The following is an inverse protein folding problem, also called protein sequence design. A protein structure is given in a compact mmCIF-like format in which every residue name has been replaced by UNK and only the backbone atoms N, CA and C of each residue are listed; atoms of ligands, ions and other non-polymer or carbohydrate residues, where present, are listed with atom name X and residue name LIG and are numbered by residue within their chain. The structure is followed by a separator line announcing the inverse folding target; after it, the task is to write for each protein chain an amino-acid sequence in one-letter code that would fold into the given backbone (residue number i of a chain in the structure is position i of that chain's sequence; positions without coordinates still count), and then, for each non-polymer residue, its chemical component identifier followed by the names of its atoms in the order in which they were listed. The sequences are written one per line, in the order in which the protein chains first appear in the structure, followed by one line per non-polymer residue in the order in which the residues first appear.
data_IF_537480168987
#
_entry.id   IF_537480168987
#
_cell.length_a   1.000
_cell.length_b   1.000
_cell.length_c   1.000
_cell.angle_alpha   90.00
_cell.angle_beta   90.00
_cell.angle_gamma   90.00
#
_symmetry.space_group_name_H-M   'P 1'
#
loop_
_entity.id
_entity.type
_entity.pdbx_description
1 polymer ?
#
# COMPACT_ATOMS: atom_id res chain seq x y z
N UNK A 1 2.55 9.63 -17.75
CA UNK A 1 2.52 8.43 -17.17
C UNK A 1 3.60 8.21 -16.33
N UNK A 2 4.69 7.97 -15.34
CA UNK A 2 6.43 7.62 -15.25
C UNK A 2 7.26 7.78 -16.48
N UNK A 3 8.16 8.94 -16.01
CA UNK A 3 9.16 8.81 -17.02
C UNK A 3 10.42 8.11 -16.64
N UNK A 4 11.52 7.77 -17.54
CA UNK A 4 12.91 7.24 -16.86
C UNK A 4 13.69 7.97 -15.78
N UNK A 5 13.08 9.37 -15.36
CA UNK A 5 13.88 9.35 -14.44
C UNK A 5 13.15 10.37 -13.38
N UNK A 6 13.61 10.75 -12.28
CA UNK A 6 12.74 11.04 -10.64
C UNK A 6 12.08 12.65 -11.49
N UNK A 7 10.85 12.46 -11.09
CA UNK A 7 10.25 13.99 -11.45
C UNK A 7 10.12 14.45 -12.64
N UNK A 8 10.58 13.08 -13.63
CA UNK A 8 9.82 13.52 -15.35
C UNK A 8 8.92 13.07 -15.40
N UNK A 9 7.39 13.27 -16.78
CA UNK A 9 6.85 12.78 -16.60
C UNK A 9 6.63 12.27 -18.19
N UNK A 10 6.65 11.06 -18.49
CA UNK A 10 6.55 9.92 -19.51
C UNK A 10 4.84 10.43 -20.61
N UNK A 11 5.39 10.70 -21.59
CA UNK A 11 4.29 10.80 -22.98
C UNK A 11 4.50 10.25 -24.12
N UNK A 12 3.38 9.70 -24.46
CA UNK A 12 3.07 9.17 -25.69
C UNK A 12 3.37 10.15 -26.91
N UNK A 13 4.35 10.33 -27.63
CA UNK A 13 4.49 11.38 -29.09
C UNK A 13 3.24 10.52 -29.93
N UNK A 14 2.61 11.66 -30.52
CA UNK A 14 1.61 11.65 -31.34
C UNK A 14 1.06 13.32 -31.68
N UNK A 15 0.69 13.09 -32.77
CA UNK A 15 0.54 14.50 -33.46
C UNK A 15 0.54 14.25 -35.33
N UNK A 16 0.86 15.61 -35.78
CA UNK A 16 1.00 15.64 -37.85
C UNK A 16 2.56 15.97 -37.92
N UNK A 17 3.15 15.57 -38.51
CA UNK A 17 4.26 15.98 -39.62
C UNK A 17 3.81 16.50 -40.88
N UNK A 18 4.40 17.72 -41.19
CA UNK A 18 4.45 18.52 -42.30
C UNK A 18 5.88 18.17 -43.27
N UNK A 19 5.36 17.70 -44.32
CA UNK A 19 6.12 17.17 -45.46
C UNK A 19 6.13 18.35 -46.65
N UNK A 20 7.32 18.34 -47.30
CA UNK A 20 7.43 18.97 -48.33
C UNK A 20 8.02 18.05 -49.94
N UNK A 21 7.23 17.85 -50.42
CA UNK A 21 7.54 17.15 -51.76
C UNK A 21 8.31 17.31 -52.16
N UNK A 22 8.85 16.33 -52.53
CA UNK A 22 10.79 16.56 -53.08
C UNK A 22 11.08 16.62 -54.64
N UNK A 23 9.54 16.50 -55.79
CA UNK A 23 9.57 16.65 -57.46
C UNK A 23 8.73 18.26 -57.25
N UNK A 24 9.20 19.58 -56.26
CA UNK A 24 8.52 20.84 -56.39
C UNK A 24 9.42 21.64 -57.12
N UNK A 25 8.95 22.43 -58.64
CA UNK A 25 9.87 22.99 -59.47
C UNK A 25 9.75 24.60 -57.75
N UNK A 26 10.94 25.08 -58.53
CA UNK A 26 11.98 26.17 -57.67
C UNK A 26 10.87 27.07 -57.06
N UNK A 27 9.96 27.42 -57.67
CA UNK A 27 8.74 28.67 -57.12
C UNK A 27 7.74 27.67 -56.18
N UNK A 28 7.25 26.90 -56.52
CA UNK A 28 6.40 26.05 -55.60
C UNK A 28 7.24 25.71 -54.80
N UNK A 29 8.42 25.03 -54.58
CA UNK A 29 9.43 24.94 -53.69
C UNK A 29 9.49 26.16 -52.33
N UNK A 30 9.99 26.96 -52.62
CA UNK A 30 10.17 28.40 -51.68
C UNK A 30 8.48 28.91 -51.63
N UNK A 31 7.35 28.55 -52.08
CA UNK A 31 6.22 29.16 -51.28
C UNK A 31 6.18 27.87 -50.29
N UNK A 32 5.96 26.71 -50.57
CA UNK A 32 6.22 25.80 -49.53
C UNK A 32 6.78 25.68 -48.69
N UNK A 33 8.32 26.25 -48.05
CA UNK A 33 9.27 25.99 -47.49
C UNK A 33 8.54 27.31 -46.69
N UNK A 34 7.98 28.34 -47.40
CA UNK A 34 7.84 30.23 -46.60
C UNK A 34 6.62 29.74 -45.63
N UNK A 35 5.42 28.96 -46.70
CA UNK A 35 4.03 28.26 -45.79
C UNK A 35 4.76 27.47 -44.54
N UNK A 36 5.34 26.50 -44.48
CA UNK A 36 6.30 25.71 -43.35
C UNK A 36 6.69 26.09 -42.48
N UNK A 37 7.91 27.89 -42.62
CA UNK A 37 8.22 28.48 -41.85
C UNK A 37 7.35 29.67 -40.97
N UNK A 38 6.29 29.65 -41.37
CA UNK A 38 5.14 30.31 -40.72
C UNK A 38 4.46 29.58 -40.09
N UNK A 39 3.92 28.43 -40.58
CA UNK A 39 3.40 27.41 -39.96
C UNK A 39 3.88 26.82 -38.28
N UNK A 40 5.36 27.20 -38.50
CA UNK A 40 6.14 26.49 -37.40
C UNK A 40 6.52 27.76 -36.55
N UNK A 41 6.04 28.91 -36.93
CA UNK A 41 6.53 30.09 -36.09
C UNK A 41 6.59 29.71 -34.92
N UNK A 42 7.32 30.80 -34.02
CA UNK A 42 7.14 30.56 -32.54
C UNK A 42 5.18 31.34 -32.35
N UNK A 43 4.97 32.63 -33.29
CA UNK A 43 3.88 33.20 -33.14
C UNK A 43 2.56 32.54 -33.27
N UNK A 44 2.76 31.73 -34.06
CA UNK A 44 1.48 30.82 -34.70
C UNK A 44 1.57 29.50 -33.76
N UNK A 45 2.80 28.54 -33.58
CA UNK A 45 2.85 28.01 -32.28
C UNK A 45 2.31 27.69 -30.98
N UNK A 46 2.26 29.52 -30.60
CA UNK A 46 2.05 30.39 -29.46
C UNK A 46 0.37 30.14 -29.62
N UNK A 47 -0.54 30.64 -30.72
CA UNK A 47 -1.76 30.85 -31.00
C UNK A 47 -2.60 29.64 -30.65
N UNK A 48 -1.53 28.23 -31.31
CA UNK A 48 -2.17 27.15 -31.35
C UNK A 48 -2.31 26.15 -30.02
N UNK A 49 -1.35 26.65 -29.57
CA UNK A 49 -1.20 25.84 -28.21
C UNK A 49 -2.56 26.93 -27.08
N UNK A 50 -2.89 28.46 -27.27
CA UNK A 50 -2.93 29.04 -26.57
C UNK A 50 -5.08 28.67 -26.77
N UNK A 51 -5.00 28.74 -28.13
CA UNK A 51 -6.61 28.60 -28.86
C UNK A 51 -7.35 26.74 -28.70
N UNK A 52 -6.43 26.49 -29.24
CA UNK A 52 -6.81 25.07 -29.45
C UNK A 52 -6.50 23.79 -28.37
N UNK A 53 -5.47 24.65 -27.61
CA UNK A 53 -4.95 23.30 -26.83
C UNK A 53 -4.46 21.93 -27.44
N UNK A 54 -3.53 22.52 -28.83
CA UNK A 54 -2.44 21.49 -29.53
C UNK A 54 -1.22 21.95 -28.71
N UNK A 55 -0.26 20.36 -28.55
CA UNK A 55 0.73 20.91 -28.21
C UNK A 55 1.90 21.06 -29.07
N UNK A 56 2.64 22.27 -28.23
CA UNK A 56 4.11 22.56 -29.76
C UNK A 56 4.85 21.39 -29.34
N UNK A 57 5.68 21.21 -30.40
CA UNK A 57 7.20 20.69 -30.64
C UNK A 57 8.08 21.68 -30.39
N UNK A 58 7.96 22.99 -29.98
CA UNK A 58 9.06 24.40 -29.74
C UNK A 58 9.48 24.26 -28.22
N UNK A 59 10.32 23.87 -27.65
CA UNK A 59 9.81 24.17 -26.02
C UNK A 59 10.02 25.42 -25.46
N UNK A 60 10.21 26.33 -26.18
CA UNK A 60 10.26 27.74 -25.91
C UNK A 60 8.89 28.42 -26.30
N UNK A 61 8.03 27.80 -26.88
CA UNK A 61 6.26 28.44 -26.26
C UNK A 61 5.94 28.17 -25.32
N UNK A 62 6.83 27.57 -24.21
CA UNK A 62 6.36 27.28 -23.05
C UNK A 62 6.93 27.91 -21.71
N UNK A 63 8.17 29.01 -22.43
CA UNK A 63 8.46 29.76 -21.79
C UNK A 63 7.83 31.00 -21.90
N UNK A 64 6.62 31.36 -22.58
CA UNK A 64 5.40 32.74 -22.81
C UNK A 64 4.49 32.59 -21.15
N UNK A 65 4.24 33.76 -20.57
CA UNK A 65 3.58 33.81 -19.83
C UNK A 65 2.05 33.62 -20.04
N UNK A 66 1.98 34.31 -21.22
CA UNK A 66 0.72 34.42 -21.64
C UNK A 66 -0.23 32.67 -22.13
N UNK A 67 0.85 31.49 -22.96
CA UNK A 67 0.51 30.40 -23.17
C UNK A 67 0.92 29.94 -21.63
N UNK A 68 1.12 29.92 -20.91
CA UNK A 68 1.48 29.22 -19.62
C UNK A 68 0.14 29.55 -18.54
N UNK A 69 -0.72 31.23 -18.81
CA UNK A 69 -1.53 31.24 -18.51
C UNK A 69 -2.98 30.18 -18.53
N UNK A 70 -2.76 30.30 -19.73
CA UNK A 70 -4.03 28.92 -20.45
C UNK A 70 -3.77 27.49 -20.34
N UNK A 71 -2.59 27.35 -20.18
CA UNK A 71 -2.22 25.54 -20.17
C UNK A 71 -0.72 25.22 -18.88
N UNK A 72 -0.80 24.22 -18.56
CA UNK A 72 -0.05 23.68 -17.39
C UNK A 72 1.51 23.34 -18.15
N UNK A 73 2.66 24.85 -18.32
CA UNK A 73 3.34 24.57 -19.29
C UNK A 73 4.71 24.08 -18.48
N UNK A 74 4.14 23.90 -16.59
CA UNK A 74 5.36 22.95 -15.70
C UNK A 74 5.29 21.27 -16.35
N UNK A 75 4.06 20.79 -16.68
CA UNK A 75 4.22 19.88 -16.93
C UNK A 75 4.94 19.60 -18.50
N UNK A 76 4.16 20.25 -19.01
CA UNK A 76 4.78 20.03 -20.88
C UNK A 76 6.63 20.42 -20.67
N UNK A 77 7.05 21.40 -19.73
CA UNK A 77 8.64 21.54 -19.75
C UNK A 77 9.24 20.29 -19.19
N UNK A 78 8.21 19.86 -18.37
CA UNK A 78 9.27 18.43 -17.81
C UNK A 78 8.46 17.03 -18.56
N UNK A 79 7.68 16.80 -19.46
CA UNK A 79 7.42 15.74 -20.54
C UNK A 79 9.20 15.22 -21.25
N UNK A 80 9.00 13.69 -20.64
CA UNK A 80 9.67 13.23 -21.48
C UNK A 80 8.99 12.29 -22.69
N UNK A 81 8.92 12.69 -24.05
CA UNK A 81 8.18 12.48 -24.99
C UNK A 81 9.09 10.94 -25.21
N UNK A 82 8.21 10.10 -25.96
CA UNK A 82 8.37 8.54 -26.08
C UNK A 82 7.64 8.29 -27.25
N UNK A 83 8.85 7.79 -28.46
CA UNK A 83 8.41 7.52 -29.86
C UNK A 83 7.77 6.59 -29.74
N UNK A 84 6.55 6.73 -30.48
CA UNK A 84 5.68 5.45 -31.38
C UNK A 84 6.88 4.32 -31.52
N UNK A 85 6.74 3.11 -31.69
CA UNK A 85 7.50 2.07 -31.95
C UNK A 85 7.20 2.19 -34.13
N UNK A 86 7.15 3.29 -34.45
CA UNK A 86 6.69 3.59 -35.87
C UNK A 86 7.96 2.85 -36.75
N UNK A 87 8.69 2.69 -36.74
CA UNK A 87 10.09 2.09 -37.34
C UNK A 87 10.33 0.81 -37.40
N UNK A 88 9.14 0.20 -36.46
CA UNK A 88 9.58 -1.77 -36.37
C UNK A 88 8.81 -2.13 -37.05
N UNK A 89 7.49 -1.34 -37.83
CA UNK A 89 6.41 -2.03 -38.35
C UNK A 89 6.13 -0.97 -39.59
N UNK A 90 5.46 -1.32 -40.23
CA UNK A 90 5.03 -0.69 -42.01
C UNK A 90 3.86 0.14 -41.73
N UNK A 91 3.12 0.16 -40.74
CA UNK A 91 2.02 0.03 -40.41
C UNK A 91 1.03 0.02 -38.81
N UNK A 92 2.23 0.91 -38.28
CA UNK A 92 1.86 0.59 -36.65
C UNK A 92 0.43 0.88 -36.20
N UNK A 93 -0.82 1.74 -37.05
CA UNK A 93 -1.94 2.33 -37.09
C UNK A 93 -2.99 1.00 -37.25
N UNK A 94 -2.54 -0.11 -38.85
CA UNK A 94 -3.01 -1.16 -38.21
C UNK A 94 -3.21 -1.98 -37.43
N UNK A 95 -1.57 -2.63 -36.73
CA UNK A 95 -0.92 -3.57 -36.27
C UNK A 95 -1.38 -3.31 -34.82
N UNK A 96 -1.28 -1.64 -34.57
CA UNK A 96 -2.44 -1.63 -33.08
C UNK A 96 -3.61 -1.83 -32.98
N UNK A 97 -4.31 -1.44 -34.22
CA UNK A 97 -5.78 -1.58 -34.29
C UNK A 97 -6.13 -3.65 -33.77
N UNK A 98 -5.41 -4.29 -35.12
CA UNK A 98 -5.40 -5.90 -34.90
C UNK A 98 -4.97 -6.34 -33.27
N UNK A 99 -3.99 -5.54 -32.79
CA UNK A 99 -4.12 -6.11 -31.61
C UNK A 99 -5.41 -5.82 -30.53
N UNK A 100 -5.65 -4.70 -31.03
CA UNK A 100 -6.62 -4.03 -29.94
C UNK A 100 -8.17 -5.12 -30.11
N UNK A 101 -8.47 -5.33 -31.43
CA UNK A 101 -9.19 -6.61 -31.76
C UNK A 101 -9.50 -7.93 -31.21
N UNK A 102 -7.88 -8.00 -31.51
CA UNK A 102 -7.53 -9.63 -31.28
C UNK A 102 -7.81 -9.61 -29.58
N UNK A 103 -7.18 -8.61 -28.31
CA UNK A 103 -7.33 -8.46 -26.89
C UNK A 103 -8.96 -8.19 -26.57
N UNK A 104 -9.58 -7.39 -27.25
CA UNK A 104 -10.85 -7.24 -26.78
C UNK A 104 -11.91 -7.11 -28.23
N UNK A 105 -13.42 -7.00 -27.85
CA UNK A 105 -14.59 -6.75 -28.59
C UNK A 105 -14.39 -5.40 -28.45
N UNK A 106 -14.91 -4.40 -29.26
CA UNK A 106 -15.05 -3.10 -29.29
C UNK A 106 -16.77 -3.22 -29.34
N UNK A 107 -17.32 -2.89 -28.03
CA UNK A 107 -18.73 -2.87 -28.45
C UNK A 107 -19.44 -0.85 -28.36
N UNK A 108 -19.66 -0.65 -29.20
CA UNK A 108 -20.30 0.86 -29.31
C UNK A 108 -21.52 0.82 -28.64
N UNK A 109 -22.00 1.64 -27.46
CA UNK A 109 -22.62 2.19 -27.03
C UNK A 109 -23.66 3.17 -27.72
N UNK A 110 -24.84 3.12 -28.11
CA UNK A 110 -25.47 4.07 -28.81
C UNK A 110 -26.58 4.81 -27.70
N UNK A 111 -26.30 5.90 -27.26
CA UNK A 111 -27.08 6.28 -26.05
C UNK A 111 -27.74 7.51 -27.02
N UNK A 112 -29.30 7.49 -26.17
CA UNK A 112 -30.08 8.86 -26.87
C UNK A 112 -30.17 9.83 -26.74
N UNK A 113 -29.42 10.25 -25.40
CA UNK A 113 -29.17 11.91 -25.28
C UNK A 113 -27.79 12.05 -24.49
N UNK A 114 -26.99 11.15 -25.03
CA UNK A 114 -25.69 11.19 -24.73
C UNK A 114 -24.58 11.36 -26.09
N UNK A 115 -23.28 11.23 -25.85
CA UNK A 115 -22.20 11.04 -26.79
C UNK A 115 -22.09 9.35 -26.97
N UNK A 116 -22.07 9.04 -27.99
CA UNK A 116 -21.67 7.79 -28.09
C UNK A 116 -20.17 7.34 -27.39
N UNK A 117 -20.27 6.21 -27.00
CA UNK A 117 -18.63 5.93 -26.65
C UNK A 117 -18.31 4.26 -26.84
N UNK A 118 -17.01 3.93 -26.61
CA UNK A 118 -16.88 2.37 -26.99
C UNK A 118 -16.04 1.78 -25.66
N UNK A 119 -17.05 0.66 -25.22
CA UNK A 119 -16.33 -0.15 -24.50
C UNK A 119 -14.99 -1.29 -24.79
N UNK A 120 -14.52 -1.68 -24.52
CA UNK A 120 -13.51 -2.75 -24.55
C UNK A 120 -13.55 -3.92 -23.75
N UNK A 121 -14.16 -4.96 -24.32
CA UNK A 121 -14.57 -5.92 -23.17
C UNK A 121 -13.18 -6.99 -23.58
N UNK A 122 -12.95 -7.87 -22.64
CA UNK A 122 -11.31 -8.82 -22.82
C UNK A 122 -12.24 -9.86 -23.47
N UNK A 123 -12.17 -10.00 -24.74
CA UNK A 123 -12.29 -11.01 -25.64
C UNK A 123 -11.83 -12.47 -25.55
N UNK A 124 -10.15 -12.51 -25.23
CA UNK A 124 -9.46 -13.92 -25.14
C UNK A 124 -9.90 -14.01 -23.57
N UNK A 125 -10.15 -15.80 -23.63
CA UNK A 125 -9.97 -16.15 -22.30
C UNK A 125 -9.16 -15.89 -21.49
N UNK A 126 -7.49 -15.43 -22.27
CA UNK A 126 -6.07 -15.59 -21.41
C UNK A 126 -6.27 -14.16 -20.79
N UNK A 127 -7.14 -13.33 -21.17
CA UNK A 127 -7.09 -11.99 -20.53
C UNK A 127 -8.23 -12.10 -19.46
N UNK A 128 -9.10 -12.87 -19.47
CA UNK A 128 -10.01 -12.97 -18.35
C UNK A 128 -9.15 -13.95 -17.11
N UNK A 129 -8.12 -14.58 -17.56
CA UNK A 129 -7.49 -15.79 -16.84
C UNK A 129 -6.32 -14.88 -15.92
N UNK A 130 -5.87 -14.66 -16.90
CA UNK A 130 -4.80 -12.81 -15.69
C UNK A 130 -5.62 -12.60 -14.78
N UNK A 131 -6.65 -11.80 -14.65
CA UNK A 131 -7.62 -11.26 -14.31
C UNK A 131 -8.11 -12.11 -12.98
N UNK A 132 -8.29 -13.45 -13.48
CA UNK A 132 -8.66 -14.36 -12.41
C UNK A 132 -7.54 -14.57 -11.56
N UNK A 133 -6.10 -14.78 -12.34
CA UNK A 133 -4.79 -15.23 -11.27
C UNK A 133 -4.77 -14.44 -10.59
N UNK A 134 -4.70 -12.60 -10.72
CA UNK A 134 -4.81 -11.75 -9.95
C UNK A 134 -5.64 -11.71 -8.88
N UNK A 135 -6.89 -11.93 -9.19
CA UNK A 135 -7.84 -12.47 -7.63
C UNK A 135 -7.28 -13.53 -6.52
N UNK A 136 -6.94 -14.33 -7.37
CA UNK A 136 -6.26 -15.98 -6.57
C UNK A 136 -5.21 -15.59 -6.16
N UNK A 137 -3.72 -14.72 -6.39
CA UNK A 137 -2.90 -13.91 -5.81
C UNK A 137 -3.39 -13.32 -4.52
N UNK A 138 -4.08 -12.40 -4.98
CA UNK A 138 -4.99 -11.63 -3.50
C UNK A 138 -5.89 -12.51 -2.51
N UNK A 139 -6.09 -13.41 -2.98
CA UNK A 139 -6.73 -14.78 -1.90
C UNK A 139 -6.11 -15.38 -0.74
N UNK A 140 -4.70 -14.97 -2.07
CA UNK A 140 -3.27 -16.34 -1.01
C UNK A 140 -2.85 -15.25 0.00
N UNK A 141 -2.54 -14.14 -0.69
CA UNK A 141 -2.07 -13.06 -0.03
C UNK A 141 -3.32 -12.54 1.36
N UNK A 142 -4.45 -13.00 1.69
CA UNK A 142 -5.21 -12.86 2.57
C UNK A 142 -4.66 -13.83 3.04
N UNK A 143 -4.80 -14.95 3.20
CA UNK A 143 -4.76 -16.60 3.88
C UNK A 143 -3.72 -16.36 4.38
N UNK A 144 -2.13 -15.65 3.91
CA UNK A 144 -1.30 -15.75 4.28
C UNK A 144 -1.07 -15.07 5.82
N UNK A 145 -1.78 -13.25 5.44
CA UNK A 145 -1.85 -12.93 6.66
C UNK A 145 -3.09 -13.24 7.66
N UNK A 146 -3.46 -13.97 7.62
CA UNK A 146 -4.81 -14.91 8.57
C UNK A 146 -4.00 -15.68 9.39
N UNK A 147 -3.18 -16.32 8.43
CA UNK A 147 -2.38 -17.65 9.55
C UNK A 147 -1.27 -16.80 10.44
N UNK A 148 -0.64 -15.76 9.61
CA UNK A 148 -0.17 -14.76 10.69
C UNK A 148 -0.43 -14.25 11.37
N UNK A 149 -1.89 -13.63 12.07
CA UNK A 149 -2.27 -13.56 12.57
C UNK A 149 -3.09 -14.46 13.67
N UNK A 150 -3.64 -15.42 13.16
CA UNK A 150 -3.99 -16.41 14.19
C UNK A 150 -2.39 -17.18 14.97
N UNK A 151 -0.93 -16.81 14.47
CA UNK A 151 -0.48 -17.61 15.44
C UNK A 151 0.12 -16.25 16.01
N UNK A 152 0.06 -15.01 15.99
CA UNK A 152 0.46 -14.39 16.98
C UNK A 152 -0.13 -13.63 17.79
N UNK A 153 -1.35 -14.44 17.76
CA UNK A 153 -3.07 -14.16 18.52
C UNK A 153 -2.90 -14.30 20.14
N UNK A 154 -1.72 -15.11 20.36
CA UNK A 154 -1.19 -15.09 22.17
C UNK A 154 -0.69 -13.83 22.76
N UNK A 155 -0.04 -13.15 22.30
CA UNK A 155 0.44 -12.54 23.11
C UNK A 155 -0.11 -11.54 23.08
N UNK A 156 0.31 -11.25 24.15
CA UNK A 156 -0.79 -9.75 24.76
C UNK A 156 -0.45 -8.58 24.63
N UNK A 157 0.91 -8.24 24.52
CA UNK A 157 0.95 -6.94 23.77
C UNK A 157 0.95 -6.58 22.43
N UNK A 158 0.53 -7.28 21.85
CA UNK A 158 0.18 -6.78 20.56
C UNK A 158 -1.43 -6.88 20.02
N UNK A 159 -2.60 -7.37 20.98
CA UNK A 159 -3.70 -8.01 21.24
C UNK A 159 -4.55 -7.07 20.23
N UNK A 160 -4.46 -5.39 20.83
CA UNK A 160 -5.03 -4.69 20.16
C UNK A 160 -4.64 -4.27 18.78
N UNK A 161 -3.21 -4.71 18.38
CA UNK A 161 -2.67 -4.36 17.02
C UNK A 161 -3.22 -5.01 16.06
N UNK A 162 -3.60 -6.73 16.32
CA UNK A 162 -3.69 -7.57 16.38
C UNK A 162 -5.29 -7.35 15.84
N UNK A 163 -6.29 -6.69 16.94
CA UNK A 163 -7.75 -6.45 16.16
C UNK A 163 -7.96 -5.26 15.19
N UNK A 164 -7.34 -4.29 15.10
CA UNK A 164 -6.89 -3.69 14.01
C UNK A 164 -6.48 -4.03 12.46
N UNK A 165 -5.61 -5.14 12.98
CA UNK A 165 -5.41 -5.36 11.68
C UNK A 165 -6.79 -6.30 10.75
N UNK A 166 -6.60 -7.08 11.92
CA UNK A 166 -8.15 -8.52 11.38
C UNK A 166 -9.53 -7.35 10.90
N UNK A 167 -9.93 -6.04 11.58
CA UNK A 167 -11.05 -4.61 11.23
C UNK A 167 -10.30 -4.54 9.50
N UNK A 168 -9.09 -4.27 9.41
CA UNK A 168 -8.45 -3.72 7.77
C UNK A 168 -8.68 -4.99 6.90
N UNK A 169 -8.36 -6.36 7.32
CA UNK A 169 -8.29 -7.32 6.40
C UNK A 169 -9.77 -7.11 6.35
N UNK A 170 -10.89 -7.59 6.70
CA UNK A 170 -12.11 -7.83 6.76
C UNK A 170 -12.78 -6.91 5.64
N UNK A 171 -12.36 -5.30 5.95
CA UNK A 171 -12.92 -3.99 5.24
C UNK A 171 -12.73 -4.09 3.86
N UNK A 172 -11.08 -4.74 3.77
CA UNK A 172 -10.09 -4.60 2.08
C UNK A 172 -11.17 -5.98 1.86
N UNK A 173 -11.31 -6.81 1.92
CA UNK A 173 -11.70 -8.39 1.64
C UNK A 173 -13.18 -7.72 1.21
N UNK A 174 -13.97 -7.58 1.67
CA UNK A 174 -15.33 -6.62 1.16
C UNK A 174 -15.24 -5.96 0.16
N UNK A 175 -14.67 -5.21 0.28
CA UNK A 175 -14.39 -4.45 -0.74
C UNK A 175 -13.59 -4.94 -2.39
N UNK A 176 -12.73 -5.47 -2.00
CA UNK A 176 -12.33 -6.75 -2.92
C UNK A 176 -13.40 -7.31 -3.71
N UNK A 177 -14.59 -8.16 -2.73
CA UNK A 177 -15.44 -8.50 -3.53
C UNK A 177 -16.09 -8.25 -4.08
N UNK A 178 -16.89 -6.88 -3.73
CA UNK A 178 -17.49 -5.73 -4.05
C UNK A 178 -16.80 -5.51 -6.18
N UNK A 179 -15.21 -5.22 -5.79
CA UNK A 179 -15.06 -4.96 -6.54
C UNK A 179 -14.90 -5.95 -8.36
N UNK A 180 -14.69 -7.49 -7.65
CA UNK A 180 -14.53 -7.98 -8.77
C UNK A 180 -15.91 -9.08 -8.73
N UNK A 181 -17.16 -8.83 -8.06
CA UNK A 181 -18.31 -9.89 -8.49
C UNK A 181 -19.32 -8.73 -7.94
N UNK A 182 -20.13 -7.82 -7.31
CA UNK A 182 -20.78 -7.37 -7.72
C UNK A 182 -21.24 -6.24 -8.78
N UNK A 183 -19.78 -5.13 -8.99
CA UNK A 183 -19.28 -4.29 -10.16
C UNK A 183 -19.69 -4.84 -11.68
N UNK A 184 -19.35 -5.89 -12.04
CA UNK A 184 -19.35 -6.89 -13.23
C UNK A 184 -20.77 -6.52 -13.49
N UNK A 185 -21.78 -6.94 -12.22
CA UNK A 185 -23.47 -7.65 -12.32
C UNK A 185 -23.79 -5.81 -13.17
N UNK A 186 -23.20 -4.49 -12.98
CA UNK A 186 -24.00 -3.22 -12.92
C UNK A 186 -23.74 -3.29 -14.02
N UNK A 187 -24.76 -3.06 -15.00
CA UNK A 187 -24.83 -2.56 -16.55
C UNK A 187 -25.28 -1.16 -16.45
N UNK A 188 -25.02 -0.11 -16.57
CA UNK A 188 -25.34 1.22 -16.84
C UNK A 188 -24.84 1.71 -18.33
N UNK A 189 -26.07 2.35 -18.80
CA UNK A 189 -26.03 3.32 -19.89
C UNK A 189 -25.13 4.56 -19.99
N UNK A 190 -24.90 5.23 -18.57
CA UNK A 190 -24.16 6.02 -19.25
C UNK A 190 -22.83 6.06 -18.58
N UNK A 191 -21.90 6.53 -19.27
CA UNK A 191 -20.66 6.30 -19.60
C UNK A 191 -19.43 7.38 -18.12
N UNK A 192 -19.97 8.25 -17.78
CA UNK A 192 -19.75 8.71 -17.11
C UNK A 192 -20.15 8.10 -15.22
N UNK A 193 -20.84 8.01 -15.50
CA UNK A 193 -21.33 6.85 -13.89
C UNK A 193 -20.51 5.62 -14.04
N UNK A 194 -20.36 4.59 -14.98
CA UNK A 194 -19.56 3.70 -15.74
C UNK A 194 -18.39 4.18 -15.08
N UNK A 195 -17.48 5.18 -15.74
CA UNK A 195 -16.17 5.30 -15.52
C UNK A 195 -15.95 5.71 -14.30
N UNK A 196 -16.83 6.55 -13.63
CA UNK A 196 -16.94 6.84 -11.88
C UNK A 196 -17.17 5.89 -11.22
N UNK A 197 -18.30 4.91 -11.26
CA UNK A 197 -18.08 3.68 -10.66
C UNK A 197 -17.08 2.88 -10.59
N UNK A 198 -16.16 2.23 -11.88
CA UNK A 198 -15.46 1.64 -12.13
C UNK A 198 -13.90 2.30 -11.36
N UNK A 199 -13.49 3.28 -11.97
CA UNK A 199 -12.25 4.16 -11.34
C UNK A 199 -12.61 4.17 -9.68
N UNK A 200 -13.37 5.23 -9.16
CA UNK A 200 -13.73 5.55 -7.74
C UNK A 200 -13.82 4.45 -6.96
N UNK A 201 -14.19 3.50 -7.42
CA UNK A 201 -14.01 1.71 -6.42
C UNK A 201 -12.79 1.44 -6.16
N UNK A 202 -11.45 1.60 -7.33
CA UNK A 202 -10.38 1.32 -7.19
C UNK A 202 -9.84 2.42 -5.92
N UNK A 203 -10.24 3.83 -6.21
CA UNK A 203 -9.73 4.70 -5.72
C UNK A 203 -10.45 4.83 -4.51
N UNK A 204 -11.86 4.21 -3.74
CA UNK A 204 -11.81 4.20 -2.89
C UNK A 204 -11.27 2.62 -1.61
N UNK A 205 -10.77 1.79 -2.54
CA UNK A 205 -9.76 0.87 -2.22
C UNK A 205 -8.98 1.39 -1.74
N UNK A 206 -7.99 1.98 -2.76
CA UNK A 206 -6.41 2.28 -2.22
C UNK A 206 -6.76 3.40 -0.85
N UNK A 207 -7.71 4.38 -0.92
CA UNK A 207 -7.88 5.49 0.19
C UNK A 207 -8.40 4.46 1.45
N UNK A 208 -8.71 4.03 1.44
CA UNK A 208 -9.40 3.08 2.42
C UNK A 208 -7.91 1.95 3.14
N UNK A 209 -7.75 1.60 2.23
CA UNK A 209 -5.72 0.51 2.52
C UNK A 209 -5.20 1.64 3.05
N UNK A 210 -5.11 2.94 2.23
CA UNK A 210 -3.92 4.20 3.03
C UNK A 210 -4.79 4.06 4.38
N UNK A 211 -5.76 5.09 4.72
CA UNK A 211 -6.15 5.55 5.61
C UNK A 211 -6.00 4.15 6.67
N UNK A 212 -6.81 3.08 6.90
CA UNK A 212 -6.33 2.01 7.64
C UNK A 212 -5.49 1.59 8.21
N UNK A 213 -3.93 1.18 7.40
CA UNK A 213 -3.02 1.12 7.05
C UNK A 213 -2.05 2.15 8.36
N UNK A 214 -2.01 3.53 8.01
CA UNK A 214 -1.09 4.60 8.34
C UNK A 214 -1.74 5.25 9.15
N UNK A 215 -3.38 5.91 9.10
CA UNK A 215 -3.95 6.97 10.21
C UNK A 215 -4.28 6.13 11.32
N UNK A 216 -4.88 4.96 11.15
CA UNK A 216 -5.08 3.84 12.13
C UNK A 216 -3.95 3.94 13.68
N UNK A 217 -2.73 3.85 12.60
CA UNK A 217 -1.56 3.43 13.33
C UNK A 217 -1.04 4.90 14.26
N UNK A 218 -1.35 5.92 13.70
CA UNK A 218 -0.71 7.05 14.21
C UNK A 218 -1.64 7.51 15.21
N UNK A 219 -3.18 7.06 15.20
CA UNK A 219 -4.19 7.31 16.21
C UNK A 219 -3.77 6.34 17.25
N UNK A 220 -3.43 4.78 17.25
CA UNK A 220 -3.21 4.44 17.94
C UNK A 220 -2.02 4.33 19.18
N UNK A 221 -1.17 4.93 18.32
CA UNK A 221 0.00 5.26 18.97
C UNK A 221 -0.34 6.39 19.98
N UNK A 222 -1.32 7.54 19.73
CA UNK A 222 -1.34 8.51 20.65
C UNK A 222 -2.35 8.36 21.73
N UNK A 223 -3.64 7.57 21.45
CA UNK A 223 -4.06 6.93 22.15
C UNK A 223 -3.21 6.31 23.32
N UNK A 224 -2.59 5.18 23.17
CA UNK A 224 -1.49 4.83 24.13
C UNK A 224 -0.82 5.78 24.35
N UNK A 225 0.22 6.50 24.18
CA UNK A 225 0.35 8.14 24.79
C UNK A 225 -0.40 8.33 25.74
N UNK A 226 -1.63 9.13 25.78
CA UNK A 226 -2.87 8.99 26.04
C UNK A 226 -2.69 8.30 27.72
N UNK A 227 -2.88 7.48 27.28
CA UNK A 227 -3.61 6.01 28.47
C UNK A 227 -2.23 6.20 29.43
N UNK A 228 -0.86 6.20 29.12
CA UNK A 228 0.44 5.81 29.85
C UNK A 228 0.39 7.33 30.61
N UNK A 229 -0.36 8.20 30.40
CA UNK A 229 0.08 10.25 31.00
C UNK A 229 -0.57 9.91 32.15
N UNK A 230 -2.45 8.99 32.04
CA UNK A 230 -3.32 9.07 32.66
C UNK A 230 -2.75 8.06 34.14
N UNK A 231 -2.61 6.70 33.40
CA UNK A 231 -1.53 6.03 34.42
C UNK A 231 -0.76 6.40 35.27
N UNK A 232 0.35 7.46 34.94
CA UNK A 232 1.16 7.77 35.62
C UNK A 232 0.31 9.26 36.68
N UNK A 233 -0.48 9.47 36.29
CA UNK A 233 -1.47 10.66 37.10
C UNK A 233 -2.16 9.77 38.27
N UNK A 234 -2.47 8.93 38.30
CA UNK A 234 -2.76 7.81 38.62
C UNK A 234 -2.51 7.66 39.95
N UNK A 235 -1.50 7.11 39.86
CA UNK A 235 0.21 6.65 40.41
C UNK A 235 0.04 7.89 41.61
N UNK A 236 0.70 9.22 40.92
CA UNK A 236 0.93 10.21 41.39
C UNK A 236 -0.30 10.36 42.92
N UNK A 237 -1.51 10.47 42.03
CA UNK A 237 -2.36 10.63 43.04
C UNK A 237 -2.76 9.68 44.04
N UNK A 238 -2.32 8.19 43.95
CA UNK A 238 -2.40 7.44 44.96
C UNK A 238 -0.87 7.82 46.05
N UNK A 239 -0.30 8.15 45.26
CA UNK A 239 1.06 8.73 46.64
C UNK A 239 0.64 10.00 47.58
N UNK A 240 0.26 10.51 46.67
CA UNK A 240 -0.45 12.25 47.60
C UNK A 240 -1.18 11.65 48.41
N UNK A 241 -2.21 10.73 48.39
CA UNK A 241 -3.01 10.14 49.11
C UNK A 241 -2.38 9.24 50.55
N UNK A 242 -1.29 8.56 50.01
CA UNK A 242 -0.62 7.69 51.05
C UNK A 242 -0.22 8.89 52.08
N UNK A 243 0.58 10.21 51.88
CA UNK A 243 0.78 10.93 52.65
C UNK A 243 0.26 11.49 53.13
N UNK A 244 -1.24 12.15 53.39
CA UNK A 244 -2.18 12.96 53.41
C UNK A 244 -2.42 12.10 54.45
N UNK A 245 -2.49 10.47 54.61
CA UNK A 245 -3.30 9.80 55.61
C UNK A 245 -2.31 9.52 56.40
N UNK A 246 -0.74 9.78 55.97
CA UNK A 246 0.59 8.93 57.03
C UNK A 246 0.08 10.51 58.50
N UNK A 247 -0.25 11.27 57.51
CA UNK A 247 0.26 13.06 58.71
C UNK A 247 -1.15 12.60 59.57
N UNK A 248 -2.45 12.30 59.35
CA UNK A 248 -4.08 12.56 59.90
C UNK A 248 -3.51 11.18 60.92
N UNK A 249 -2.63 9.98 60.50
CA UNK A 249 -2.69 8.64 61.69
C UNK A 249 -1.75 9.11 62.68
N UNK A 250 -0.60 9.76 62.52
CA UNK A 250 0.05 10.06 63.53
C UNK A 250 -0.53 10.85 64.79
N UNK A 251 -1.89 11.11 64.70
CA UNK A 251 -2.94 11.60 65.75
C UNK A 251 -3.89 10.72 66.58
N UNK A 252 -3.58 9.33 66.40
CA UNK A 252 -4.48 9.10 66.63
C UNK A 252 -4.06 6.99 66.92
N UNK A 253 -3.15 7.34 67.63
CA UNK A 253 -2.35 5.33 68.39
C UNK A 253 -3.56 5.46 69.58
N UNK A 254 -4.68 5.04 69.56
CA UNK A 254 -5.20 4.03 71.08
C UNK A 254 -6.08 2.44 70.82
N UNK A 255 -5.05 1.40 71.03
CA UNK A 255 -6.04 0.31 70.84
C UNK A 255 -6.30 -0.85 70.22
N UNK A 256 -6.19 -1.92 70.15
CA UNK A 256 -6.70 -3.27 70.40
C UNK A 256 -6.69 -3.72 69.01
N UNK A 257 -7.00 -4.81 68.39
CA UNK A 257 -6.44 -5.82 69.19
C UNK A 257 -7.45 -7.43 68.98
N UNK A 258 -6.75 -8.48 68.45
CA UNK A 258 -7.14 -9.90 68.28
C UNK A 258 -8.30 -10.00 67.09
N UNK A 259 -7.97 -11.06 66.19
CA UNK A 259 -7.54 -12.75 66.67
C UNK A 259 -8.12 -12.87 65.00
N UNK A 260 -7.02 -14.26 64.97
CA UNK A 260 -6.95 -15.47 63.83
C UNK A 260 -7.76 -16.18 63.50
N UNK A 261 -7.77 -16.69 62.14
CA UNK A 261 -8.04 -18.45 61.56
C UNK A 261 -8.38 -18.15 60.25
N UNK A 262 -7.76 -18.87 60.00
CA UNK A 262 -7.19 -20.43 59.57
C UNK A 262 -7.97 -20.79 58.46
N UNK A 263 -6.89 -21.53 57.56
CA UNK A 263 -6.67 -22.94 56.25
C UNK A 263 -8.10 -23.56 55.85
N UNK A 264 -8.32 -23.75 54.80
CA UNK A 264 -8.59 -25.14 54.22
C UNK A 264 -7.92 -25.34 53.22
N UNK A 265 -7.31 -26.43 52.80
CA UNK A 265 -6.22 -26.78 52.05
C UNK A 265 -7.09 -28.20 51.84
N UNK A 266 -7.15 -28.15 50.19
CA UNK A 266 -7.54 -29.94 49.70
C UNK A 266 -7.32 -29.97 48.12
N UNK A 267 -6.88 -31.37 48.17
CA UNK A 267 -5.86 -32.20 47.29
C UNK A 267 -6.63 -32.88 46.38
N UNK A 268 -5.20 -32.91 45.33
CA UNK A 268 -4.88 -33.54 44.40
C UNK A 268 -5.62 -34.89 44.41
N UNK A 269 -6.11 -35.07 42.54
CA UNK A 269 -6.10 -36.37 41.95
C UNK A 269 -5.82 -36.39 40.37
N UNK A 270 -4.09 -37.10 40.41
CA UNK A 270 -3.60 -37.13 39.12
C UNK A 270 -4.25 -38.59 38.32
N UNK A 271 -4.54 -38.33 37.10
CA UNK A 271 -5.01 -39.80 36.30
C UNK A 271 -4.07 -39.03 34.78
N UNK A 272 -3.01 -40.04 34.67
CA UNK A 272 -2.43 -39.98 33.37
C UNK A 272 -3.06 -40.57 32.44
N UNK A 273 -3.79 -40.24 31.18
CA UNK A 273 -4.15 -41.02 30.33
C UNK A 273 -3.56 -40.69 28.92
N UNK A 274 -2.70 -41.52 28.87
CA UNK A 274 -1.92 -41.56 27.50
C UNK A 274 -3.20 -41.32 26.35
N UNK A 275 -2.95 -40.67 25.77
CA UNK A 275 -3.78 -40.30 24.69
C UNK A 275 -2.69 -39.71 23.32
N UNK A 276 -2.99 -40.33 22.12
CA UNK A 276 -1.60 -40.02 21.00
C UNK A 276 -2.69 -38.58 20.55
N UNK A 277 -1.96 -37.28 20.60
CA UNK A 277 -1.74 -36.15 20.79
C UNK A 277 -2.12 -35.91 19.17
N UNK A 278 -3.19 -36.00 18.47
CA UNK A 278 -3.25 -35.17 17.21
C UNK A 278 -2.45 -33.98 17.44
N UNK A 279 -2.15 -33.53 16.48
CA UNK A 279 -1.00 -32.21 16.00
C UNK A 279 -1.49 -30.64 16.41
N UNK A 280 -3.28 -31.26 16.23
CA UNK A 280 -3.93 -29.99 16.64
C UNK A 280 -3.59 -29.50 18.23
N UNK A 281 -3.88 -30.29 18.99
CA UNK A 281 -3.31 -30.49 20.43
C UNK A 281 -2.42 -29.65 20.58
N UNK A 282 -1.15 -30.34 19.52
CA UNK A 282 0.13 -29.55 20.34
C UNK A 282 0.26 -28.31 20.18
N UNK A 283 -0.40 -27.48 18.99
CA UNK A 283 -0.19 -26.32 18.70
C UNK A 283 -1.28 -25.56 19.88
N UNK A 284 -2.24 -26.06 20.22
CA UNK A 284 -3.34 -25.23 21.11
C UNK A 284 -2.30 -25.54 22.88
N UNK A 285 -1.75 -26.57 22.64
CA UNK A 285 -0.86 -26.59 24.20
C UNK A 285 0.48 -25.46 24.08
N UNK A 286 0.91 -25.40 22.80
CA UNK A 286 1.75 -24.06 22.76
C UNK A 286 1.53 -23.11 23.20
N UNK A 287 0.11 -22.83 22.56
CA UNK A 287 -0.40 -21.47 22.84
C UNK A 287 -0.70 -21.24 24.50
N UNK A 288 -0.99 -22.31 24.68
CA UNK A 288 -1.32 -22.54 26.45
C UNK A 288 -0.21 -22.06 27.50
N UNK A 289 1.09 -22.53 27.13
CA UNK A 289 2.19 -22.48 27.40
C UNK A 289 2.64 -21.24 27.95
N UNK A 290 2.86 -20.03 27.24
CA UNK A 290 3.44 -18.81 27.46
C UNK A 290 2.33 -18.17 29.09
N UNK A 291 0.81 -18.89 28.99
CA UNK A 291 0.22 -17.90 30.40
C UNK A 291 0.61 -18.70 31.40
N UNK A 292 0.74 -19.93 31.61
CA UNK A 292 1.49 -20.57 32.65
C UNK A 292 2.91 -19.91 33.32
N UNK A 293 3.47 -19.44 32.59
CA UNK A 293 4.98 -19.01 33.15
C UNK A 293 4.56 -17.59 33.34
N UNK A 294 4.30 -16.85 33.41
CA UNK A 294 3.78 -15.86 33.87
C UNK A 294 2.81 -15.82 34.86
N UNK A 295 2.17 -16.72 35.06
CA UNK A 295 1.43 -17.03 36.46
C UNK A 295 2.06 -17.04 37.33
N UNK A 296 3.11 -18.42 37.67
CA UNK A 296 3.79 -19.11 38.21
C UNK A 296 5.05 -17.45 38.54
N UNK A 297 5.84 -16.73 37.70
CA UNK A 297 6.36 -15.68 38.27
C UNK A 297 5.38 -15.02 39.21
N UNK A 298 4.63 -14.39 38.81
CA UNK A 298 3.53 -13.37 39.94
C UNK A 298 3.61 -14.28 41.28
N UNK A 299 2.95 -15.47 41.06
CA UNK A 299 3.06 -16.53 42.92
C UNK A 299 4.44 -16.53 43.42
N UNK A 300 5.53 -16.37 42.75
CA UNK A 300 6.70 -16.71 43.24
C UNK A 300 7.55 -15.02 43.75
N UNK A 301 7.36 -13.75 43.20
CA UNK A 301 7.01 -12.89 43.63
C UNK A 301 7.26 -12.13 45.34
N UNK A 302 6.13 -13.19 45.72
CA UNK A 302 5.72 -13.02 47.20
C UNK A 302 6.47 -14.24 48.08
N UNK A 303 7.68 -14.76 47.37
CA UNK A 303 8.31 -15.95 48.27
C UNK A 303 9.67 -15.25 48.36
N UNK A 304 10.55 -15.56 48.97
CA UNK A 304 12.24 -14.89 49.09
C UNK A 304 12.91 -16.56 48.60
N UNK A 305 13.09 -16.28 47.33
CA UNK A 305 13.92 -16.93 45.99
C UNK A 305 13.23 -17.49 44.86
N UNK A 306 13.61 -16.16 43.34
CA UNK A 306 12.67 -16.38 42.62
C UNK A 306 13.60 -17.40 41.28
N UNK A 307 14.98 -17.79 41.78
CA UNK A 307 16.03 -17.90 40.84
C UNK A 307 16.39 -19.37 39.90
N UNK A 308 14.90 -20.47 40.10
CA UNK A 308 14.95 -22.55 39.77
C UNK A 308 14.65 -22.73 39.20
N UNK A 309 13.63 -22.23 37.68
CA UNK A 309 12.58 -22.84 37.30
C UNK A 309 12.06 -23.19 36.21
N UNK A 310 12.79 -22.20 35.16
CA UNK A 310 12.30 -21.58 33.65
C UNK A 310 13.26 -22.25 32.53
N UNK A 311 14.51 -22.09 33.23
CA UNK A 311 15.75 -23.01 32.40
C UNK A 311 16.21 -24.11 32.43
N UNK A 312 14.91 -25.01 31.50
CA UNK A 312 15.92 -26.30 30.96
C UNK A 312 14.76 -26.81 29.59
N UNK A 313 15.80 -26.83 28.73
CA UNK A 313 15.41 -27.21 27.34
C UNK A 313 15.31 -26.10 26.17
N UNK A 314 16.56 -25.19 26.34
CA UNK A 314 16.54 -24.48 24.72
C UNK A 314 17.96 -25.58 24.17
N UNK A 315 17.94 -26.39 23.46
CA UNK A 315 18.82 -26.86 22.78
C UNK A 315 19.61 -25.97 22.13
N UNK A 316 21.08 -25.81 22.21
CA UNK A 316 21.69 -24.50 21.53
C UNK A 316 22.03 -25.56 19.81
N UNK A 317 21.60 -24.43 19.05
CA UNK A 317 21.96 -24.68 17.80
C UNK A 317 23.16 -23.67 17.25
N UNK A 318 24.06 -24.20 17.58
CA UNK A 318 25.59 -23.42 17.35
C UNK A 318 25.30 -22.33 16.18
N UNK A 319 24.81 -21.09 16.28
CA UNK A 319 25.36 -20.40 15.21
C UNK A 319 26.90 -19.87 14.97
N UNK A 320 27.62 -20.23 13.57
CA UNK A 320 28.59 -19.43 13.40
C UNK A 320 28.48 -18.32 13.58
N UNK A 321 29.35 -17.51 14.21
CA UNK A 321 29.71 -16.00 14.19
C UNK A 321 30.36 -15.94 12.26
N UNK A 322 29.14 -14.85 11.51
CA UNK A 322 30.19 -14.24 10.44
C UNK A 322 30.75 -12.98 11.05
N UNK A 323 31.69 -12.53 11.13
CA UNK A 323 32.50 -11.49 10.78
C UNK A 323 31.62 -10.49 10.38
N UNK A 324 31.15 -8.98 10.86
CA UNK A 324 30.35 -8.05 10.31
C UNK A 324 32.11 -7.02 9.58
N UNK A 325 32.70 -7.70 8.81
CA UNK A 325 33.63 -6.86 8.11
C UNK A 325 34.06 -6.27 6.66
N UNK A 326 33.11 -7.42 6.37
CA UNK A 326 33.52 -7.43 4.70
C UNK A 326 32.28 -6.91 3.60
N UNK A 327 31.35 -5.77 4.43
CA UNK A 327 30.16 -5.13 3.55
C UNK A 327 30.54 -3.55 3.22
N UNK A 328 31.60 -3.18 3.52
CA UNK A 328 31.91 -1.96 3.12
C UNK A 328 32.90 -2.11 2.03
N UNK A 329 33.31 -3.13 1.52
CA UNK A 329 34.10 -3.03 0.22
C UNK A 329 33.35 -3.28 -0.84
N UNK A 330 32.64 -3.64 -0.96
CA UNK A 330 31.67 -4.87 -2.36
C UNK A 330 30.83 -3.25 -3.12
N UNK A 331 30.62 -2.14 -2.48
CA UNK A 331 29.65 -0.94 -2.63
C UNK A 331 30.70 0.10 -3.67
N UNK A 332 31.73 0.01 -3.20
CA UNK A 332 33.35 0.74 -3.93
C UNK A 332 33.60 0.90 -5.39
N UNK A 333 33.31 -0.81 -6.07
CA UNK A 333 33.74 -1.78 -6.92
C UNK A 333 32.95 -1.68 -8.10
N UNK A 334 31.31 -1.25 -7.85
CA UNK A 334 30.15 -1.36 -8.66
C UNK A 334 30.11 0.10 -9.22
N UNK A 335 30.37 0.96 -8.19
CA UNK A 335 30.50 2.45 -8.97
C UNK A 335 31.58 2.77 -9.58
N UNK A 336 32.73 1.94 -10.14
CA UNK A 336 33.67 2.31 -11.39
C UNK A 336 33.53 1.71 -12.65
N UNK A 337 32.51 1.15 -12.74
CA UNK A 337 32.15 0.15 -13.92
C UNK A 337 30.92 0.96 -14.79
N UNK A 338 30.54 1.67 -13.93
CA UNK A 338 29.27 2.90 -15.20
C UNK A 338 29.74 3.69 -15.52
N UNK A 339 30.84 4.36 -15.35
CA UNK A 339 31.47 5.54 -15.67
C UNK A 339 32.21 5.01 -17.29
N UNK A 340 32.39 4.04 -17.63
CA UNK A 340 33.86 3.59 -18.96
C UNK A 340 32.70 2.75 -20.24
N UNK A 341 31.14 3.66 -20.21
CA UNK A 341 30.30 3.22 -21.01
C UNK A 341 29.09 4.31 -21.61
N UNK A 342 29.40 5.39 -21.21
CA UNK A 342 28.76 6.63 -22.06
C UNK A 342 29.89 7.39 -22.07
#
# INVERSE_FOLDING_TARGET
MPGGTEGISGSCLGGFNVGIQNNLNESKLKAALKAVEYMTSEEVQKEIVSEYNILSGIASVYDDEKVCSKVDCEIYKNLQPIARPTLDTDNYDEYSVEIRQYAYDINEIKTLNGKNYQVCQAKNFFIKSIEFIFAVIHILKMSTTLILIFLEWGIKDIHNDINVFVYVIYINSVLIIAIFFIFPLIKTNDYILFFAINQGSYLIYVLTNFFFLYELRIVSYFIKEYSKKDEILEDINKYLRKEINLETVNSNNNYNGNSDNSANNNSNSNKSRNNSRRWSTKIIDLHRRETICKKEKEITSNSLNPNLFCESKGESIKGTSISKENSQHIITEKSNIINEKI
#
